data_IF_611194880827
#
_entry.id   IF_611194880827
#
_cell.length_a   1.000
_cell.length_b   1.000
_cell.length_c   1.000
_cell.angle_alpha   90.00
_cell.angle_beta   90.00
_cell.angle_gamma   90.00
#
_symmetry.space_group_name_H-M   'P 1'
#
loop_
_entity.id
_entity.type
_entity.pdbx_description
1 polymer ?
#
# COMPACT_ATOMS: atom_id res chain seq x y z
N UNK A 1 20.56 -18.32 31.43
CA UNK A 1 21.31 -17.50 30.77
C UNK A 1 21.62 -17.05 29.75
N UNK A 2 21.75 -16.09 28.97
CA UNK A 2 21.45 -15.64 27.44
C UNK A 2 22.46 -16.14 26.39
N UNK A 3 21.42 -16.35 25.69
CA UNK A 3 22.47 -15.14 24.10
C UNK A 3 21.49 -15.70 22.74
N UNK A 4 21.05 -14.51 22.53
CA UNK A 4 21.01 -13.68 20.75
C UNK A 4 22.31 -13.91 20.37
N UNK A 5 21.81 -14.67 18.28
CA UNK A 5 22.07 -13.97 17.68
C UNK A 5 21.32 -14.53 16.41
N UNK A 6 20.31 -14.76 16.18
CA UNK A 6 19.94 -14.41 14.65
C UNK A 6 20.32 -13.10 13.93
N UNK A 7 21.29 -13.13 12.59
CA UNK A 7 21.54 -12.57 11.85
C UNK A 7 21.74 -13.06 10.76
N UNK A 8 20.85 -13.04 9.01
CA UNK A 8 21.02 -13.20 7.83
C UNK A 8 20.48 -13.37 7.64
N UNK A 9 19.77 -12.18 6.86
CA UNK A 9 19.56 -11.48 5.49
C UNK A 9 18.42 -11.97 4.73
N UNK A 10 17.31 -11.38 4.20
CA UNK A 10 17.31 -11.50 2.48
C UNK A 10 16.19 -11.99 1.81
N UNK A 11 15.25 -11.46 1.32
CA UNK A 11 14.25 -12.13 0.24
C UNK A 11 13.29 -13.05 0.29
N UNK A 12 12.05 -12.10 0.96
CA UNK A 12 10.83 -13.25 1.18
C UNK A 12 9.79 -12.79 0.44
N UNK A 13 9.91 -12.22 -0.65
CA UNK A 13 8.65 -11.84 -2.17
C UNK A 13 8.20 -14.06 -1.83
N UNK A 14 7.55 -14.11 -1.12
CA UNK A 14 6.84 -15.26 -1.11
C UNK A 14 5.88 -14.75 -1.95
N UNK A 15 5.64 -14.95 -3.51
CA UNK A 15 4.90 -15.58 -4.42
C UNK A 15 4.93 -16.95 -4.25
N UNK A 16 3.57 -17.49 -3.82
CA UNK A 16 3.47 -18.67 -4.21
C UNK A 16 1.92 -19.08 -3.45
N UNK A 17 0.92 -19.34 -4.39
CA UNK A 17 -0.29 -20.64 -3.80
C UNK A 17 -1.25 -20.10 -3.04
N UNK A 18 -1.85 -19.10 -3.36
CA UNK A 18 -3.43 -18.83 -3.45
C UNK A 18 -3.80 -18.38 -4.82
N UNK A 19 -3.68 -18.83 -6.01
CA UNK A 19 -4.77 -19.25 -6.93
C UNK A 19 -5.42 -20.67 -7.08
N UNK A 20 -6.82 -19.92 -6.46
CA UNK A 20 -7.71 -20.81 -6.11
C UNK A 20 -9.15 -19.95 -5.52
N UNK A 21 -10.15 -19.80 -5.87
CA UNK A 21 -11.40 -18.66 -5.67
C UNK A 21 -11.63 -17.28 -6.38
N UNK A 22 -10.99 -17.01 -7.63
CA UNK A 22 -11.61 -15.45 -7.78
C UNK A 22 -12.63 -15.68 -7.87
N UNK A 23 -13.41 -15.53 -6.82
CA UNK A 23 -14.77 -14.91 -6.76
C UNK A 23 -14.74 -13.26 -7.13
N UNK A 24 -15.93 -12.67 -7.98
CA UNK A 24 -16.09 -11.44 -8.50
C UNK A 24 -16.57 -11.13 -7.08
N UNK A 25 -15.51 -10.21 -6.50
CA UNK A 25 -16.07 -9.58 -5.12
C UNK A 25 -16.00 -7.81 -5.91
N UNK A 26 -17.20 -7.94 -6.06
CA UNK A 26 -17.84 -6.54 -6.16
C UNK A 26 -17.63 -5.58 -5.23
N UNK A 27 -16.45 -5.20 -5.05
CA UNK A 27 -16.09 -4.02 -3.67
C UNK A 27 -16.35 -2.71 -3.89
N UNK A 28 -17.61 -2.09 -3.82
CA UNK A 28 -17.83 -0.77 -3.73
C UNK A 28 -17.02 -0.16 -2.90
N UNK A 29 -16.44 1.14 -3.26
CA UNK A 29 -16.27 2.59 -2.23
C UNK A 29 -17.01 3.12 -2.13
N UNK A 30 -18.07 3.63 -0.94
CA UNK A 30 -18.63 4.62 -0.32
C UNK A 30 -17.97 6.13 -0.31
N UNK A 31 -18.46 7.54 -0.67
CA UNK A 31 -17.35 8.41 0.01
C UNK A 31 -17.27 8.59 0.99
N UNK A 32 -17.77 7.91 1.99
CA UNK A 32 -17.58 8.02 3.86
C UNK A 32 -16.67 7.34 3.89
N UNK A 33 -15.85 6.29 3.29
CA UNK A 33 -15.13 5.44 3.35
C UNK A 33 -13.39 6.19 2.24
N UNK A 34 -13.82 6.48 1.21
CA UNK A 34 -12.90 7.09 0.45
C UNK A 34 -12.11 8.44 1.18
N UNK A 35 -12.99 9.24 1.88
CA UNK A 35 -13.02 10.37 2.53
C UNK A 35 -11.98 9.85 3.84
N UNK A 36 -12.61 8.68 5.03
CA UNK A 36 -11.70 8.26 5.67
C UNK A 36 -9.73 7.71 4.94
N UNK A 37 -10.11 7.03 4.04
CA UNK A 37 -8.86 6.46 3.38
C UNK A 37 -7.55 7.97 3.05
N UNK A 38 -8.46 8.83 2.39
CA UNK A 38 -7.92 10.02 2.06
C UNK A 38 -7.00 10.80 2.83
N UNK A 39 -7.94 11.28 4.37
CA UNK A 39 -7.53 11.85 5.20
C UNK A 39 -6.50 11.08 5.85
N UNK A 40 -6.35 9.46 6.18
CA UNK A 40 -5.76 8.70 6.79
C UNK A 40 -4.11 8.76 5.67
N UNK A 41 -3.81 8.76 4.49
CA UNK A 41 -2.91 9.03 4.24
C UNK A 41 -2.28 10.65 4.36
N UNK A 42 -2.93 11.58 4.02
CA UNK A 42 -2.89 12.48 4.30
C UNK A 42 -1.85 12.89 5.40
N UNK A 43 -2.29 12.40 6.46
CA UNK A 43 -1.85 12.44 8.01
C UNK A 43 -0.76 11.68 7.78
N UNK A 44 -0.62 10.42 6.96
CA UNK A 44 1.00 9.72 7.17
C UNK A 44 1.90 10.22 6.29
N UNK A 45 1.51 10.73 4.92
CA UNK A 45 2.35 10.78 4.20
C UNK A 45 2.16 12.17 3.73
N UNK A 46 1.33 12.87 4.00
CA UNK A 46 1.53 14.47 2.75
C UNK A 46 0.75 14.16 1.82
N UNK A 47 -0.19 13.03 1.29
CA UNK A 47 -0.50 12.83 0.22
C UNK A 47 -1.89 13.03 -0.07
N UNK A 48 -1.56 14.04 -1.04
CA UNK A 48 -3.76 14.92 -1.20
C UNK A 48 -3.92 14.04 -2.39
N UNK A 49 -5.34 12.79 -1.97
CA UNK A 49 -5.98 12.07 -2.87
C UNK A 49 -7.41 12.98 -3.75
N UNK A 50 -7.00 13.66 -4.48
CA UNK A 50 -8.76 14.00 -5.05
C UNK A 50 -9.27 12.86 -5.96
N UNK A 51 -10.51 13.31 -6.14
CA UNK A 51 -11.22 12.58 -6.33
C UNK A 51 -11.34 11.75 -7.93
N UNK A 52 -10.58 12.15 -8.67
CA UNK A 52 -10.03 11.97 -10.00
C UNK A 52 -9.25 10.65 -9.67
N UNK A 53 -8.59 10.41 -8.50
CA UNK A 53 -7.92 8.85 -8.31
C UNK A 53 -8.94 7.79 -7.38
N UNK A 54 -9.70 8.03 -6.80
CA UNK A 54 -11.03 7.21 -7.15
C UNK A 54 -10.69 5.49 -7.54
N UNK A 55 -10.61 5.51 -8.83
CA UNK A 55 -10.37 4.59 -9.38
C UNK A 55 -9.18 3.56 -8.95
N UNK A 56 -8.12 4.26 -9.00
CA UNK A 56 -6.70 3.99 -8.34
C UNK A 56 -6.77 3.46 -7.10
N UNK A 57 -7.56 4.30 -6.43
CA UNK A 57 -7.47 3.39 -4.82
C UNK A 57 -8.55 2.25 -4.68
N UNK A 58 -9.79 2.24 -5.33
CA UNK A 58 -9.95 1.34 -5.63
C UNK A 58 -9.25 -0.39 -6.16
N UNK A 59 -8.84 0.19 -7.18
CA UNK A 59 -8.04 -1.40 -7.89
C UNK A 59 -7.06 -1.32 -6.90
N UNK A 60 -6.09 -0.17 -6.48
CA UNK A 60 -4.81 -0.61 -5.60
C UNK A 60 -5.54 -1.59 -4.27
N UNK A 61 -6.41 -0.69 -3.60
CA UNK A 61 -6.67 -1.30 -1.83
C UNK A 61 -7.66 -3.11 -2.08
N UNK A 62 -8.44 -3.09 -3.28
CA UNK A 62 -9.16 -4.16 -3.32
C UNK A 62 -8.13 -5.41 -3.96
N UNK A 63 -7.09 -5.25 -3.84
CA UNK A 63 -5.91 -6.38 -3.76
C UNK A 63 -5.63 -6.52 -2.41
N UNK A 64 -4.85 -5.63 -2.20
CA UNK A 64 -4.87 -5.59 -0.30
C UNK A 64 -5.83 -6.09 0.69
N UNK A 65 -7.09 -6.06 0.32
CA UNK A 65 -8.12 -6.42 0.93
C UNK A 65 -8.24 -8.18 0.48
N UNK A 66 -8.20 -8.74 -0.54
CA UNK A 66 -8.25 -10.06 -1.09
C UNK A 66 -7.04 -10.70 -0.25
N UNK A 67 -5.80 -10.37 -0.25
CA UNK A 67 -4.73 -10.92 0.45
C UNK A 67 -5.46 -10.80 2.81
N UNK A 68 -5.52 -9.91 2.65
CA UNK A 68 -6.10 -9.92 3.87
C UNK A 68 -7.70 -10.65 4.11
N UNK A 69 -8.23 -11.19 3.22
CA UNK A 69 -9.40 -11.67 3.24
C UNK A 69 -11.20 -11.13 4.16
N UNK A 70 -10.72 -9.33 3.71
CA UNK A 70 -11.33 -8.42 4.02
C UNK A 70 -12.37 -8.02 2.92
N UNK A 71 -13.59 -8.35 3.24
CA UNK A 71 -14.94 -8.28 2.03
C UNK A 71 -15.64 -6.28 1.88
N UNK A 72 -14.85 -5.36 2.79
CA UNK A 72 -15.56 -4.04 2.57
C UNK A 72 -14.27 -3.10 2.92
N UNK A 73 -14.30 -2.09 2.52
CA UNK A 73 -13.68 -0.78 2.96
C UNK A 73 -13.55 -0.53 3.96
N UNK A 74 -14.64 -0.50 4.63
CA UNK A 74 -15.33 -0.44 5.91
C UNK A 74 -14.50 -1.13 7.01
N UNK A 75 -14.59 -2.64 6.99
CA UNK A 75 -13.66 -3.59 7.74
C UNK A 75 -11.35 -3.03 7.49
N UNK A 76 -11.71 -2.36 6.28
CA UNK A 76 -10.31 -2.18 6.14
C UNK A 76 -9.86 -1.05 6.49
N UNK A 77 -10.59 -0.48 6.81
CA UNK A 77 -10.04 0.93 7.47
C UNK A 77 -10.37 0.61 9.48
N UNK A 78 -11.26 -0.25 9.70
CA UNK A 78 -11.25 -0.44 10.94
C UNK A 78 -10.51 -1.72 11.13
N UNK A 79 -9.91 -2.32 10.45
CA UNK A 79 -8.41 -3.09 10.64
C UNK A 79 -7.30 -2.42 11.06
N UNK A 80 -7.41 -1.23 10.09
CA UNK A 80 -6.13 -0.02 9.87
C UNK A 80 -6.15 1.34 11.32
N UNK A 81 -7.44 0.98 11.95
CA UNK A 81 -7.14 1.45 13.03
C UNK A 81 -6.79 1.02 14.25
N UNK A 82 -7.58 -0.43 13.97
CA UNK A 82 -7.58 -1.31 16.18
C UNK A 82 -6.38 -2.32 15.38
N UNK A 83 -6.16 -2.99 14.42
CA UNK A 83 -5.27 -4.43 13.98
C UNK A 83 -4.42 -4.64 13.68
N UNK A 84 -4.27 -3.76 12.33
CA UNK A 84 -2.62 -3.40 11.30
C UNK A 84 -1.47 -3.29 12.42
N UNK A 85 -0.90 -3.94 12.00
CA UNK A 85 0.63 -3.54 12.54
C UNK A 85 1.53 -2.92 11.97
N UNK A 86 2.72 -1.97 12.16
CA UNK A 86 3.86 -1.37 11.53
C UNK A 86 3.54 -1.68 10.02
N UNK A 87 3.85 -3.40 9.80
CA UNK A 87 4.02 -3.49 8.40
C UNK A 87 2.95 -3.14 7.36
N UNK A 88 1.60 -3.66 7.99
CA UNK A 88 0.28 -3.46 7.44
C UNK A 88 -0.06 -1.65 6.81
N UNK A 89 0.19 -1.19 7.72
CA UNK A 89 0.20 0.55 7.67
C UNK A 89 1.53 1.17 6.38
N UNK A 90 2.26 0.09 6.53
CA UNK A 90 3.15 0.39 5.47
C UNK A 90 3.08 0.30 4.11
N UNK A 91 2.13 -1.18 3.91
CA UNK A 91 2.08 -1.40 2.73
C UNK A 91 0.54 -0.82 2.14
N UNK A 92 -0.20 0.04 2.94
CA UNK A 92 -1.18 0.20 2.52
C UNK A 92 -0.58 2.26 2.04
N UNK A 93 0.62 2.34 2.87
CA UNK A 93 0.56 3.75 2.31
C UNK A 93 1.62 3.64 0.73
N UNK A 94 2.52 1.91 0.73
CA UNK A 94 2.67 1.76 -0.66
C UNK A 94 1.71 1.85 -1.68
N UNK A 95 0.69 0.69 -1.47
CA UNK A 95 -0.37 1.04 -2.00
C UNK A 95 -0.82 2.09 -2.71
N UNK A 96 -0.72 2.89 -2.65
CA UNK A 96 -1.32 4.24 -2.62
C UNK A 96 -0.16 5.41 -3.33
N UNK A 97 0.89 5.02 -3.51
CA UNK A 97 2.35 5.91 -4.08
C UNK A 97 2.80 4.70 -5.02
N UNK A 98 3.02 6.23 -5.91
CA UNK A 98 3.66 5.41 -7.11
C UNK A 98 5.28 5.30 -6.97
N UNK A 99 6.15 4.85 -6.90
CA UNK A 99 7.62 4.23 -7.21
C UNK A 99 8.15 4.32 -8.25
N UNK A 100 7.48 5.47 -9.76
CA UNK A 100 8.31 5.68 -10.46
C UNK A 100 9.81 5.95 -10.44
N UNK A 101 10.48 5.33 -10.36
CA UNK A 101 12.22 5.66 -10.67
C UNK A 101 12.37 4.79 -11.94
N UNK A 102 14.12 5.60 -12.37
CA UNK A 102 14.54 4.81 -13.29
C UNK A 102 16.30 5.49 -13.43
N UNK A 103 16.81 4.94 -13.62
CA UNK A 103 18.49 5.61 -13.98
C UNK A 103 18.35 6.57 -15.00
N UNK A 104 19.06 7.64 -14.27
CA UNK A 104 19.33 8.48 -15.70
C UNK A 104 18.47 9.59 -15.85
N UNK A 105 16.84 9.56 -14.77
CA UNK A 105 15.66 10.08 -15.33
C UNK A 105 15.90 10.96 -16.32
N UNK A 106 16.32 12.30 -15.68
CA UNK A 106 16.77 13.42 -16.02
C UNK A 106 18.45 13.56 -16.04
N UNK A 107 19.23 13.29 -17.37
CA UNK A 107 20.34 13.41 -17.86
C UNK A 107 21.03 14.50 -17.22
N UNK A 108 20.43 15.96 -17.86
CA UNK A 108 21.06 16.82 -18.00
C UNK A 108 21.30 17.72 -16.65
N UNK A 109 20.58 16.78 -15.39
CA UNK A 109 20.52 17.54 -13.93
C UNK A 109 22.74 16.80 -13.57
N UNK A 110 22.59 15.87 -14.35
CA UNK A 110 24.17 15.22 -14.11
C UNK A 110 25.36 15.75 -14.72
N UNK A 111 24.77 16.84 -15.55
CA UNK A 111 25.68 17.64 -16.03
C UNK A 111 26.04 18.69 -15.26
N UNK A 112 25.06 19.11 -14.54
CA UNK A 112 25.26 20.37 -13.36
C UNK A 112 26.21 19.63 -12.29
N UNK A 113 26.38 18.14 -11.55
CA UNK A 113 27.26 17.86 -10.78
C UNK A 113 28.37 17.41 -11.17
N UNK A 114 28.62 17.23 -12.40
CA UNK A 114 30.51 17.19 -12.81
C UNK A 114 31.00 18.40 -12.43
N UNK A 115 30.64 19.42 -11.89
CA UNK A 115 30.74 20.85 -11.87
C UNK A 115 32.10 21.09 -10.21
#
# INVERSE_FOLDING_TARGET
MARCKAQGVSGRWFFKDHVSIMAEINITLSDIEFNKIRDRIYKIAGISLGEAKRTLVVSRLSKLLKLLGLYSFNEYVDFLDHKASAKEQQEFVNALTTNLTRFYRENHHFEHLVK
#
